data_IF_090956079475
#
_entry.id   IF_090956079475
#
_cell.length_a   1.000
_cell.length_b   1.000
_cell.length_c   1.000
_cell.angle_alpha   90.00
_cell.angle_beta   90.00
_cell.angle_gamma   90.00
#
_symmetry.space_group_name_H-M   'P 1'
#
loop_
_entity.id
_entity.type
_entity.pdbx_description
1 polymer ?
#
# COMPACT_ATOMS: atom_id res chain seq x y z
N UNK A 1 -0.09 -12.69 14.98
CA UNK A 1 -1.35 -12.84 14.78
C UNK A 1 -2.24 -11.62 15.00
N UNK A 2 -1.77 -11.02 16.60
CA UNK A 2 -2.64 -9.67 17.60
C UNK A 2 -2.79 -8.49 16.44
N UNK A 3 -2.07 -8.06 15.84
CA UNK A 3 -2.19 -6.79 14.99
C UNK A 3 -3.26 -6.48 14.08
N UNK A 4 -3.21 -7.47 13.25
CA UNK A 4 -4.49 -7.64 12.18
C UNK A 4 -5.68 -8.15 12.47
N UNK A 5 -5.95 -9.07 13.78
CA UNK A 5 -7.44 -9.11 14.16
C UNK A 5 -7.75 -8.30 15.15
N UNK A 6 -7.02 -7.71 15.62
CA UNK A 6 -7.83 -6.20 16.65
C UNK A 6 -8.27 -5.38 15.63
N UNK A 7 -7.74 -4.89 14.54
CA UNK A 7 -8.10 -3.89 13.11
C UNK A 7 -9.31 -4.40 12.91
N UNK A 8 -9.38 -6.06 12.55
CA UNK A 8 -10.69 -6.07 11.96
C UNK A 8 -12.20 -6.18 12.96
N UNK A 9 -11.94 -6.05 14.01
CA UNK A 9 -12.37 -6.32 14.97
C UNK A 9 -12.92 -4.72 15.64
N UNK A 10 -11.77 -4.04 15.83
CA UNK A 10 -12.66 -2.66 16.73
C UNK A 10 -12.22 -1.30 15.95
N UNK A 11 -11.42 -1.62 15.33
CA UNK A 11 -11.47 -0.27 14.21
C UNK A 11 -10.51 0.53 14.93
N UNK A 12 -9.95 0.21 15.84
CA UNK A 12 -8.64 0.72 16.53
C UNK A 12 -6.56 0.27 15.71
N UNK A 13 -6.46 0.99 15.66
CA UNK A 13 -4.74 0.66 15.43
C UNK A 13 -3.93 0.34 16.13
N UNK A 14 -2.82 -0.82 15.86
CA UNK A 14 -2.03 -1.25 16.73
C UNK A 14 -0.56 -0.62 16.18
N UNK A 15 0.62 -0.37 16.29
CA UNK A 15 1.28 0.27 15.43
C UNK A 15 2.67 -1.00 15.69
N UNK A 16 3.55 -1.20 14.51
CA UNK A 16 3.86 -2.53 14.33
C UNK A 16 5.17 -2.81 15.99
N UNK A 17 5.09 -1.78 16.95
CA UNK A 17 5.22 -2.05 18.42
C UNK A 17 4.29 -2.42 19.45
N UNK A 18 3.18 -2.82 18.95
CA UNK A 18 2.46 -3.63 19.72
C UNK A 18 1.50 -2.47 20.54
N UNK A 19 1.39 -1.15 20.01
CA UNK A 19 0.32 -0.29 20.52
C UNK A 19 -0.61 0.48 20.40
N UNK A 20 -1.58 0.53 20.78
CA UNK A 20 -3.26 0.79 20.75
C UNK A 20 -3.36 2.60 20.11
N UNK A 21 -3.10 2.54 19.20
CA UNK A 21 -3.17 4.31 18.80
C UNK A 21 -4.40 5.35 19.00
N UNK A 22 -4.75 4.98 20.24
CA UNK A 22 -5.89 5.95 20.66
C UNK A 22 -5.56 7.46 20.10
N UNK A 23 -4.54 7.93 19.93
CA UNK A 23 -4.13 9.76 20.03
C UNK A 23 -2.30 9.13 19.19
N UNK A 24 -2.59 9.88 17.90
CA UNK A 24 -0.97 9.92 16.76
C UNK A 24 -0.08 10.83 17.22
N UNK A 25 1.20 10.35 18.27
CA UNK A 25 2.78 10.98 17.98
C UNK A 25 3.27 10.61 17.18
N UNK A 26 4.15 11.72 17.04
CA UNK A 26 4.99 11.58 15.78
C UNK A 26 5.99 10.30 15.18
N UNK A 27 6.10 9.47 16.72
CA UNK A 27 7.36 8.38 16.23
C UNK A 27 6.71 6.67 15.65
N UNK A 28 5.58 6.87 15.66
CA UNK A 28 5.12 5.87 14.71
C UNK A 28 4.46 5.71 13.13
N UNK A 29 4.31 7.04 12.30
CA UNK A 29 3.58 6.70 11.32
C UNK A 29 4.79 7.13 9.89
N UNK A 30 4.83 6.09 9.31
CA UNK A 30 5.84 6.17 8.23
C UNK A 30 4.88 6.32 6.83
N UNK A 31 5.54 6.40 5.93
CA UNK A 31 4.13 6.56 4.77
C UNK A 31 3.81 5.28 4.42
N UNK A 32 2.46 5.08 3.93
CA UNK A 32 2.04 4.04 3.86
C UNK A 32 3.34 3.63 2.35
N UNK A 33 2.81 1.86 2.32
CA UNK A 33 3.45 1.39 1.19
C UNK A 33 2.43 1.40 -0.32
N UNK A 34 0.96 1.10 0.59
CA UNK A 34 -0.21 0.52 -0.13
C UNK A 34 -0.97 0.98 0.43
N UNK A 35 -2.01 0.89 -0.14
CA UNK A 35 -3.66 2.15 -0.01
C UNK A 35 -4.63 1.09 -0.89
N UNK A 36 -5.55 0.73 -0.15
CA UNK A 36 -6.87 -0.05 -0.50
C UNK A 36 -8.13 0.63 -1.10
N UNK A 37 -7.83 0.53 -2.36
CA UNK A 37 -8.95 1.36 -3.07
C UNK A 37 -10.05 1.27 -3.92
N UNK A 38 -11.26 1.30 -3.44
CA UNK A 38 -12.83 0.70 -3.48
C UNK A 38 -13.09 1.38 -5.00
N UNK A 39 -13.24 0.56 -6.07
CA UNK A 39 -12.86 0.92 -7.10
C UNK A 39 -14.86 0.77 -7.48
N UNK A 40 -15.63 1.98 -7.21
CA UNK A 40 -17.40 1.91 -7.05
C UNK A 40 -17.67 1.48 -8.27
N UNK A 41 -17.69 1.75 -9.39
CA UNK A 41 -18.10 1.23 -10.88
C UNK A 41 -18.35 -0.16 -11.20
N UNK A 42 -16.77 -1.41 -10.70
CA UNK A 42 -16.82 -2.78 -10.54
C UNK A 42 -16.84 -3.54 -9.30
N UNK A 43 -16.95 -2.53 -7.70
CA UNK A 43 -17.39 -3.31 -6.70
C UNK A 43 -16.04 -3.65 -6.04
N UNK A 44 -14.89 -4.11 -6.89
CA UNK A 44 -13.70 -4.90 -6.62
C UNK A 44 -13.04 -3.53 -5.70
N UNK A 45 -11.89 -4.10 -4.68
CA UNK A 45 -11.11 -3.52 -4.10
C UNK A 45 -9.62 -3.64 -4.69
N UNK A 46 -9.10 -2.39 -5.28
CA UNK A 46 -7.68 -2.85 -5.63
C UNK A 46 -6.48 -2.39 -4.35
N UNK A 47 -5.52 -3.33 -4.36
CA UNK A 47 -3.99 -2.89 -3.52
C UNK A 47 -3.31 -2.09 -4.36
N UNK A 48 -2.88 -1.29 -4.11
CA UNK A 48 -2.22 -0.07 -5.29
C UNK A 48 -1.00 0.07 -4.40
N UNK A 49 0.14 0.52 -4.91
CA UNK A 49 1.81 1.40 -4.31
C UNK A 49 0.88 2.31 -4.28
N UNK A 50 1.88 3.29 -2.49
CA UNK A 50 1.14 4.27 -2.83
C UNK A 50 1.47 5.47 -3.51
N UNK A 51 2.40 5.65 -3.71
CA UNK A 51 3.08 6.13 -5.15
C UNK A 51 2.35 6.22 -6.27
N UNK A 52 2.27 5.46 -6.56
CA UNK A 52 1.26 5.21 -7.64
C UNK A 52 -0.18 5.41 -7.45
N UNK A 53 -0.53 5.15 -6.36
CA UNK A 53 -1.92 6.07 -6.40
C UNK A 53 -1.85 7.51 -6.63
N UNK A 54 -1.10 8.08 -5.81
CA UNK A 54 -1.26 9.25 -5.76
C UNK A 54 -0.69 10.25 -7.19
N UNK A 55 0.30 9.34 -7.99
CA UNK A 55 0.56 10.48 -9.44
C UNK A 55 -0.73 9.48 -10.30
N UNK A 56 -1.79 9.10 -9.64
CA UNK A 56 -2.69 9.04 -10.73
C UNK A 56 -4.21 9.50 -10.30
N UNK A 57 -4.12 9.43 -9.04
CA UNK A 57 -5.11 10.58 -8.36
C UNK A 57 -4.32 12.54 -8.58
N UNK A 58 -3.63 12.70 -8.29
CA UNK A 58 -3.31 14.26 -8.58
C UNK A 58 -4.12 14.72 -10.05
N UNK A 59 -3.86 13.81 -11.31
CA UNK A 59 -4.13 14.60 -12.66
C UNK A 59 -5.76 14.95 -12.71
N UNK A 60 -6.58 13.98 -11.43
CA UNK A 60 -7.71 13.85 -11.37
C UNK A 60 -8.43 15.06 -10.61
N UNK A 61 -7.74 15.72 -10.05
CA UNK A 61 -8.17 16.52 -9.03
C UNK A 61 -7.62 17.55 -8.99
N UNK A 62 -6.27 17.67 -10.34
CA UNK A 62 -6.16 19.43 -10.11
C UNK A 62 -5.77 19.38 -11.76
N UNK A 63 -6.07 20.16 -11.99
CA UNK A 63 -5.43 20.64 -14.16
C UNK A 63 -3.58 20.71 -14.03
N UNK A 64 -3.47 19.29 -14.79
CA UNK A 64 -2.36 19.29 -15.16
C UNK A 64 -1.64 20.40 -16.15
N UNK A 65 -2.15 21.03 -16.66
CA UNK A 65 -1.89 22.30 -17.35
C UNK A 65 -1.49 23.64 -16.11
N UNK A 66 -1.60 23.60 -14.84
CA UNK A 66 -1.64 24.86 -13.79
C UNK A 66 -0.22 24.56 -13.14
N UNK A 67 0.39 25.86 -12.82
CA UNK A 67 1.37 26.15 -12.42
C UNK A 67 2.07 25.43 -11.68
N UNK A 68 3.41 25.01 -11.81
CA UNK A 68 3.95 24.09 -10.65
C UNK A 68 3.50 24.12 -9.29
N UNK A 69 3.56 25.64 -8.77
CA UNK A 69 3.61 25.36 -7.03
C UNK A 69 1.90 25.27 -6.97
N UNK A 70 0.80 25.37 -7.76
CA UNK A 70 -0.28 25.24 -7.56
C UNK A 70 -0.14 23.47 -7.39
N UNK A 71 0.58 22.74 -8.73
CA UNK A 71 0.25 21.17 -8.40
C UNK A 71 1.15 20.41 -7.28
N UNK A 72 2.24 21.45 -6.63
CA UNK A 72 2.85 20.80 -5.71
C UNK A 72 1.86 21.14 -4.37
N UNK A 73 1.21 22.21 -4.21
CA UNK A 73 0.14 22.30 -2.89
C UNK A 73 -0.80 21.16 -3.23
N UNK A 74 -1.15 20.62 -4.19
CA UNK A 74 -2.14 19.83 -4.81
C UNK A 74 -1.47 18.10 -4.22
N UNK A 75 -0.57 18.06 -4.56
CA UNK A 75 0.52 16.93 -4.58
C UNK A 75 0.67 16.11 -3.09
N UNK A 76 1.23 17.60 -2.15
CA UNK A 76 0.60 17.20 -0.80
C UNK A 76 -0.66 17.19 0.10
N UNK A 77 -1.48 17.84 -0.33
CA UNK A 77 -2.86 17.97 -0.07
C UNK A 77 -3.56 16.26 -0.42
N UNK A 78 -3.18 15.99 -1.92
CA UNK A 78 -3.65 14.92 -1.62
C UNK A 78 -3.18 13.29 -1.44
N UNK A 79 -1.47 13.54 -1.30
CA UNK A 79 -0.61 12.56 -0.99
C UNK A 79 -1.32 12.52 0.79
N UNK A 80 -1.03 13.53 1.59
CA UNK A 80 -1.58 13.53 2.64
C UNK A 80 -3.21 12.92 3.40
N UNK A 81 -3.53 13.43 2.62
CA UNK A 81 -5.50 12.46 2.53
C UNK A 81 -5.30 11.05 2.55
N UNK A 82 -4.73 10.60 1.30
CA UNK A 82 -4.54 8.59 1.32
C UNK A 82 -3.70 8.79 1.97
N UNK A 83 -2.76 8.96 2.58
CA UNK A 83 -1.99 8.51 3.85
C UNK A 83 -2.72 8.74 4.93
N UNK A 84 -3.25 9.63 5.41
CA UNK A 84 -4.27 9.90 6.40
C UNK A 84 -5.56 8.81 6.27
N UNK A 85 -6.22 8.17 5.43
CA UNK A 85 -7.14 7.08 5.06
C UNK A 85 -6.91 5.63 5.26
N UNK A 86 -5.31 5.18 4.69
CA UNK A 86 -4.58 4.33 5.12
C UNK A 86 -4.90 4.12 7.15
N UNK A 87 -4.33 5.33 7.71
CA UNK A 87 -3.60 5.15 9.29
C UNK A 87 -5.02 5.47 10.33
N UNK A 88 -6.42 5.91 9.76
CA UNK A 88 -7.30 6.46 10.20
C UNK A 88 -8.80 6.10 9.07
N UNK A 89 -9.52 4.87 9.44
CA UNK A 89 -10.12 4.15 8.84
C UNK A 89 -11.79 5.39 8.56
N UNK A 90 -11.95 5.57 7.23
CA UNK A 90 -13.22 6.51 6.62
C UNK A 90 -14.32 5.05 6.99
N UNK A 91 -14.14 3.93 6.39
CA UNK A 91 -15.15 2.77 5.93
C UNK A 91 -14.77 1.57 7.29
N UNK A 92 -14.84 1.45 8.20
CA UNK A 92 -14.81 0.81 9.17
C UNK A 92 -15.65 -0.61 8.86
N UNK A 93 -14.22 -1.61 8.65
CA UNK A 93 -14.93 -2.98 8.00
C UNK A 93 -15.48 -3.45 6.92
N UNK A 94 -15.57 -2.17 5.98
CA UNK A 94 -15.36 -2.53 4.88
C UNK A 94 -14.28 -3.25 3.83
N UNK A 95 -12.95 -3.07 4.75
CA UNK A 95 -11.55 -3.52 3.61
C UNK A 95 -10.90 -3.14 2.72
N UNK A 96 -11.77 -1.54 2.86
CA UNK A 96 -10.77 -0.54 2.04
C UNK A 96 -10.43 0.70 3.07
N UNK A 97 -9.33 1.50 2.34
CA UNK A 97 -9.19 2.54 3.12
C UNK A 97 -9.82 3.80 2.31
N UNK A 98 -10.14 4.10 0.74
CA UNK A 98 -10.37 5.42 0.01
C UNK A 98 -11.62 4.12 -1.12
N UNK A 99 -12.57 5.30 -1.73
CA UNK A 99 -12.65 5.27 -2.66
C UNK A 99 -11.94 5.50 -3.93
N UNK A 100 -12.65 5.32 -5.38
CA UNK A 100 -12.10 6.32 -6.68
C UNK A 100 -12.88 7.38 -7.38
N UNK A 101 -13.87 7.90 -6.34
CA UNK A 101 -15.29 8.73 -6.15
C UNK A 101 -14.80 10.01 -5.54
N UNK A 102 -15.98 11.07 -6.34
CA UNK A 102 -15.54 12.32 -5.31
C UNK A 102 -15.89 12.31 -3.88
N UNK A 103 -16.43 10.84 -3.37
CA UNK A 103 -16.58 10.89 -1.71
C UNK A 103 -15.24 11.11 -1.04
N UNK A 104 -14.29 10.30 -1.96
CA UNK A 104 -12.60 10.56 -1.58
C UNK A 104 -11.75 11.28 -2.21
N UNK A 105 -11.03 10.28 -3.40
CA UNK A 105 -10.23 11.03 -4.42
C UNK A 105 -10.67 10.33 -5.83
N UNK A 106 -10.52 11.28 -6.58
CA UNK A 106 -10.83 10.46 -8.19
C UNK A 106 -9.29 9.52 -8.70
N UNK A 107 -9.27 8.18 -8.65
CA UNK A 107 -7.91 7.48 -8.50
C UNK A 107 -8.60 6.83 -9.68
N UNK A 108 -7.29 6.95 -11.08
CA UNK A 108 -7.69 5.96 -12.13
C UNK A 108 -6.28 5.92 -12.40
N UNK A 109 -6.81 4.62 -12.86
CA UNK A 109 -5.34 3.81 -12.94
C UNK A 109 -5.06 4.36 -14.26
N UNK A 110 -3.58 3.77 -14.43
CA UNK A 110 -2.93 4.59 -15.59
C UNK A 110 -3.51 5.88 -16.22
N UNK A 111 -3.39 7.52 -15.54
CA UNK A 111 -4.25 8.23 -15.76
C UNK A 111 -2.88 9.03 -15.31
N UNK A 112 -1.84 8.69 -14.96
CA UNK A 112 -0.87 9.56 -14.55
C UNK A 112 -0.14 10.14 -15.45
N UNK A 113 0.12 11.60 -15.42
CA UNK A 113 0.36 13.02 -16.07
C UNK A 113 1.50 13.28 -15.90
N UNK A 114 2.78 13.71 -16.81
CA UNK A 114 4.27 14.18 -16.16
C UNK A 114 4.20 15.39 -15.30
N UNK A 115 3.29 16.42 -16.00
CA UNK A 115 3.76 17.44 -14.90
C UNK A 115 3.22 17.38 -13.40
N UNK A 116 1.73 16.86 -13.12
CA UNK A 116 1.41 16.36 -12.36
C UNK A 116 2.21 14.93 -11.17
N UNK A 117 2.72 14.50 -11.93
CA UNK A 117 3.98 13.22 -11.72
C UNK A 117 5.11 13.97 -11.23
N UNK A 118 5.85 15.05 -11.79
CA UNK A 118 6.56 16.25 -11.55
C UNK A 118 6.24 16.39 -10.22
N UNK A 119 4.99 16.89 -10.04
CA UNK A 119 4.64 17.85 -8.50
C UNK A 119 4.49 16.65 -7.38
N UNK A 120 4.45 15.59 -7.55
CA UNK A 120 4.44 14.77 -6.47
C UNK A 120 5.71 14.37 -5.86
N UNK A 121 7.02 13.83 -7.27
CA UNK A 121 8.15 13.62 -7.31
C UNK A 121 8.67 14.61 -6.24
N UNK A 122 8.33 15.94 -6.63
CA UNK A 122 9.32 17.23 -6.02
C UNK A 122 8.80 17.19 -3.92
N UNK A 123 7.37 16.76 -3.83
CA UNK A 123 7.00 16.56 -2.46
C UNK A 123 7.45 14.96 -1.98
N UNK A 124 8.14 14.31 -2.74
CA UNK A 124 7.60 13.04 -2.67
C UNK A 124 8.47 12.56 -0.84
N UNK A 125 9.52 13.34 -0.26
CA UNK A 125 9.92 13.17 0.88
C UNK A 125 9.55 14.32 1.99
N UNK A 126 7.95 14.66 1.36
CA UNK A 126 7.67 16.14 2.50
C UNK A 126 6.44 15.14 3.15
N UNK A 127 6.32 15.68 4.04
CA UNK A 127 5.21 14.92 5.42
C UNK A 127 4.62 16.23 5.74
N UNK A 128 3.02 16.53 6.06
CA UNK A 128 2.45 17.67 7.01
C UNK A 128 2.16 16.39 8.03
N UNK A 129 2.16 17.61 9.36
CA UNK A 129 1.53 16.88 10.70
C UNK A 129 0.93 18.35 11.45
N UNK A 130 -0.02 18.19 12.32
CA UNK A 130 0.04 19.11 13.34
C UNK A 130 1.33 19.44 14.45
N UNK A 131 1.78 20.58 15.15
CA UNK A 131 2.59 21.03 15.61
C UNK A 131 2.91 19.50 16.80
N UNK A 132 1.63 18.96 16.89
CA UNK A 132 2.35 17.63 18.59
C UNK A 132 2.37 16.45 17.29
N UNK A 133 3.07 16.69 16.07
CA UNK A 133 3.43 15.52 15.07
C UNK A 133 2.48 14.66 15.12
N UNK A 134 1.52 15.02 15.22
CA UNK A 134 -0.01 13.86 14.34
C UNK A 134 0.00 14.47 13.08
N UNK A 135 -0.58 13.20 12.20
CA UNK A 135 -1.18 13.63 10.74
C UNK A 135 -2.70 13.56 10.89
N UNK A 136 -3.12 14.45 10.21
CA UNK A 136 -4.48 15.04 10.15
C UNK A 136 -4.98 14.94 8.40
N UNK A 137 -6.41 14.83 8.99
CA UNK A 137 -7.21 14.89 7.63
C UNK A 137 -6.72 16.05 6.53
N UNK A 138 -6.22 16.23 5.43
CA UNK A 138 -5.38 17.14 4.58
C UNK A 138 -6.94 17.46 3.13
N UNK A 139 -8.31 17.51 4.02
CA UNK A 139 -9.40 17.95 2.54
C UNK A 139 -8.83 18.61 1.68
N UNK A 140 -9.42 18.56 0.67
CA UNK A 140 -9.23 20.03 -0.28
C UNK A 140 -10.83 20.01 -1.41
N UNK A 141 -11.19 20.66 -1.95
CA UNK A 141 -12.35 21.20 -2.80
C UNK A 141 -12.07 22.19 -3.97
N UNK A 142 -12.78 22.27 -4.94
CA UNK A 142 -12.66 23.14 -5.78
C UNK A 142 -12.58 24.20 -5.87
N UNK A 143 -13.88 24.94 -5.05
CA UNK A 143 -13.63 26.35 -4.30
C UNK A 143 -13.64 27.28 -5.59
N UNK A 144 -13.29 28.34 -5.35
CA UNK A 144 -13.01 30.28 -5.76
C UNK A 144 -11.71 30.09 -6.32
N UNK A 145 -11.40 31.15 -7.49
CA UNK A 145 -10.63 31.60 -7.96
C UNK A 145 -10.28 32.93 -7.60
N UNK A 146 -9.83 32.59 -5.95
CA UNK A 146 -9.53 33.97 -5.25
C UNK A 146 -9.03 33.15 -3.73
N UNK A 147 -9.00 34.13 -2.99
CA UNK A 147 -7.78 34.40 -1.40
C UNK A 147 -9.54 33.88 -0.41
N UNK A 148 -10.33 33.53 -0.62
CA UNK A 148 -10.88 32.88 0.39
C UNK A 148 -10.55 31.42 0.90
N UNK A 149 -10.85 30.95 2.11
CA UNK A 149 -10.93 29.67 3.00
C UNK A 149 -9.52 29.61 3.57
N UNK A 150 -8.78 30.60 3.87
CA UNK A 150 -7.79 31.24 4.96
C UNK A 150 -8.13 30.24 6.28
N UNK A 151 -7.34 29.02 6.78
CA UNK A 151 -7.53 28.58 8.35
C UNK A 151 -8.95 27.63 7.89
N UNK A 152 -9.45 27.20 6.63
CA UNK A 152 -10.52 26.65 6.92
C UNK A 152 -10.21 24.86 6.99
N UNK A 153 -8.92 24.77 6.72
CA UNK A 153 -8.91 23.34 6.98
C UNK A 153 -9.15 22.34 5.76
N UNK A 154 -9.64 23.24 4.25
CA UNK A 154 -9.21 22.45 3.60
C UNK A 154 -8.91 23.03 1.97
N UNK A 155 -7.89 22.89 1.65
CA UNK A 155 -7.32 23.25 -0.04
C UNK A 155 -8.53 23.68 -0.99
N UNK A 156 -8.22 24.52 -1.10
CA UNK A 156 -8.97 25.60 -2.23
C UNK A 156 -7.91 24.98 -3.54
N UNK A 157 -8.90 24.00 -4.95
CA UNK A 157 -8.24 23.95 -5.71
C UNK A 157 -7.71 25.23 -7.07
N UNK A 158 -9.46 25.84 -7.17
CA UNK A 158 -9.19 27.44 -7.78
C UNK A 158 -8.31 28.22 -6.81
N UNK A 159 -8.22 28.04 -5.59
CA UNK A 159 -7.11 28.91 -4.79
C UNK A 159 -5.72 28.52 -4.75
N UNK A 160 -5.28 27.56 -4.90
CA UNK A 160 -3.62 27.21 -5.21
C UNK A 160 -3.30 27.72 -6.60
N UNK A 161 -4.57 27.69 -7.57
CA UNK A 161 -4.19 28.24 -9.00
C UNK A 161 -3.82 29.80 -8.53
N UNK A 162 -5.15 30.60 -8.21
CA UNK A 162 -4.82 32.19 -7.81
C UNK A 162 -3.30 32.59 -7.06
N UNK A 163 -3.14 31.60 -5.65
CA UNK A 163 -2.00 31.75 -5.10
C UNK A 163 -0.70 31.88 -6.18
N UNK A 164 -0.74 30.77 -6.82
CA UNK A 164 0.30 30.50 -7.60
C UNK A 164 0.97 31.60 -9.20
N UNK A 165 -0.66 32.12 -9.47
CA UNK A 165 -0.58 32.51 -10.60
C UNK A 165 -0.48 34.27 -9.86
N UNK A 166 -0.43 34.49 -8.60
CA UNK A 166 0.42 35.66 -8.09
C UNK A 166 2.07 35.90 -7.40
N UNK A 167 2.36 34.00 -7.75
CA UNK A 167 3.91 33.97 -7.33
C UNK A 167 4.19 33.59 -6.05
N UNK A 168 3.36 33.05 -5.43
CA UNK A 168 3.23 32.00 -4.04
C UNK A 168 3.75 30.48 -4.28
N UNK A 169 4.67 30.48 -3.48
CA UNK A 169 4.92 28.96 -3.09
C UNK A 169 3.37 28.01 -2.87
N UNK A 170 4.01 26.75 -2.51
CA UNK A 170 3.61 25.85 -2.41
C UNK A 170 2.57 25.61 -0.91
N UNK A 171 4.25 25.38 -0.38
CA UNK A 171 4.50 25.37 1.56
C UNK A 171 3.53 26.95 2.12
N UNK A 172 3.15 28.11 1.05
CA UNK A 172 2.52 29.28 1.67
C UNK A 172 0.89 28.86 1.35
N UNK A 173 0.43 28.21 0.04
CA UNK A 173 -0.34 27.59 0.55
C UNK A 173 -0.68 26.63 1.31
N UNK A 174 -0.62 25.90 1.54
CA UNK A 174 -0.73 24.90 2.72
C UNK A 174 -0.68 25.25 3.48
N UNK A 175 0.52 26.48 4.23
CA UNK A 175 0.07 26.90 6.24
C UNK A 175 -1.18 27.93 5.35
N UNK A 176 -1.58 28.70 4.64
CA UNK A 176 -2.98 28.96 4.55
C UNK A 176 -4.07 28.47 4.85
N UNK A 177 -4.19 27.34 4.02
CA UNK A 177 -5.40 26.58 4.32
C UNK A 177 -5.42 26.01 5.53
N UNK A 178 -4.42 25.31 6.10
CA UNK A 178 -4.39 24.51 6.70
C UNK A 178 -3.97 24.55 8.79
N UNK A 179 -3.26 26.10 8.44
CA UNK A 179 -2.78 26.47 9.61
C UNK A 179 -4.02 26.97 10.32
N UNK A 180 -3.72 26.66 11.97
CA UNK A 180 -4.97 27.17 13.43
C UNK A 180 -6.27 26.56 12.42
N UNK A 181 -6.84 25.33 11.63
CA UNK A 181 -8.00 25.17 11.00
C UNK A 181 -8.74 23.80 12.15
N UNK A 182 -9.94 23.74 11.76
CA UNK A 182 -10.55 22.48 12.66
C UNK A 182 -9.71 21.24 12.39
N UNK A 183 -9.28 20.94 10.78
CA UNK A 183 -8.53 20.04 10.79
C UNK A 183 -7.44 19.45 11.22
N UNK A 184 -6.47 20.95 11.89
CA UNK A 184 -5.12 20.99 12.59
C UNK A 184 -5.59 20.89 14.29
N UNK A 185 -6.74 20.83 14.59
CA UNK A 185 -7.30 20.82 15.78
C UNK A 185 -6.83 22.27 16.19
N UNK A 186 -6.74 23.33 15.63
CA UNK A 186 -6.39 24.70 16.15
C UNK A 186 -4.63 24.97 16.08
N UNK A 187 -4.19 23.86 16.03
CA UNK A 187 -2.64 24.31 15.86
C UNK A 187 -2.15 24.51 14.41
N UNK A 188 -0.63 24.94 14.18
CA UNK A 188 0.03 25.17 12.87
C UNK A 188 0.35 23.99 12.38
N UNK A 189 0.25 23.81 11.26
CA UNK A 189 0.57 22.22 10.63
C UNK A 189 1.99 22.58 10.33
N UNK A 190 3.11 21.34 10.12
CA UNK A 190 4.18 21.46 10.05
C UNK A 190 4.64 20.38 9.25
N UNK A 191 5.84 20.95 8.54
CA UNK A 191 6.19 19.76 7.63
C UNK A 191 7.65 18.82 8.38
N UNK A 192 7.66 17.48 7.58
CA UNK A 192 8.69 16.99 8.00
C UNK A 192 9.24 16.27 6.26
N UNK A 193 10.27 15.81 6.87
CA UNK A 193 11.31 14.93 5.76
C UNK A 193 11.39 14.01 6.43
N UNK A 194 11.18 13.04 5.39
CA UNK A 194 11.40 11.44 5.17
C UNK A 194 11.91 10.60 4.45
N UNK A 195 12.41 9.87 4.27
CA UNK A 195 13.10 8.67 3.33
C UNK A 195 11.40 7.85 2.85
N UNK A 196 10.76 8.30 1.60
CA UNK A 196 10.11 6.61 1.15
C UNK A 196 10.75 5.53 1.26
N UNK A 197 9.69 4.74 1.81
CA UNK A 197 10.93 3.21 1.55
C UNK A 197 10.45 2.17 0.43
N UNK A 198 11.29 1.93 -0.19
CA UNK A 198 11.17 0.97 -1.75
C UNK A 198 10.76 -0.37 -0.78
N UNK A 199 9.72 -0.71 -2.14
CA UNK A 199 9.76 -2.77 -1.72
C UNK A 199 11.56 -3.37 -1.91
N UNK A 200 11.12 -4.57 -0.86
CA UNK A 200 12.58 -5.34 -1.09
C UNK A 200 11.92 -6.14 -2.72
N UNK A 201 13.06 -6.71 -2.86
CA UNK A 201 13.34 -7.55 -3.94
C UNK A 201 12.17 -8.55 -4.16
N UNK A 202 11.86 -9.13 -5.20
CA UNK A 202 10.80 -10.05 -5.65
C UNK A 202 11.78 -11.53 -4.85
N UNK A 203 11.75 -12.53 -4.36
CA UNK A 203 12.33 -13.56 -4.19
C UNK A 203 12.49 -14.39 -5.35
N UNK A 204 13.22 -15.38 -5.26
CA UNK A 204 13.24 -16.70 -6.26
C UNK A 204 13.10 -17.78 -6.02
N UNK A 205 12.40 -18.81 -6.43
CA UNK A 205 12.60 -20.21 -6.51
C UNK A 205 13.43 -20.78 -6.15
N UNK A 206 14.25 -21.92 -5.31
CA UNK A 206 14.98 -22.58 -4.76
C UNK A 206 14.34 -23.71 -5.07
N UNK A 207 13.77 -23.99 -3.56
CA UNK A 207 12.88 -25.32 -3.91
C UNK A 207 11.41 -25.42 -4.09
N UNK A 208 10.64 -26.34 -4.49
CA UNK A 208 11.17 -27.16 -5.77
C UNK A 208 11.38 -26.57 -6.66
N UNK A 209 12.31 -26.95 -7.69
CA UNK A 209 12.85 -26.49 -8.49
C UNK A 209 12.20 -25.85 -9.70
N UNK A 210 11.97 -25.15 -10.05
CA UNK A 210 10.36 -24.95 -11.35
C UNK A 210 10.93 -26.11 -12.52
N UNK A 211 9.87 -26.71 -12.70
CA UNK A 211 9.42 -28.20 -13.30
C UNK A 211 10.11 -29.41 -12.69
N UNK A 212 10.24 -29.30 -11.57
CA UNK A 212 10.57 -30.67 -11.02
C UNK A 212 9.28 -31.69 -10.28
N UNK A 213 10.14 -33.06 -10.81
CA UNK A 213 9.09 -33.74 -11.11
C UNK A 213 9.38 -34.92 -9.80
N UNK A 214 8.41 -35.58 -9.47
CA UNK A 214 8.31 -36.68 -8.33
C UNK A 214 8.55 -36.06 -7.14
N UNK A 215 7.74 -35.03 -7.13
CA UNK A 215 7.65 -34.09 -5.44
C UNK A 215 6.87 -34.70 -4.30
N UNK A 216 7.09 -34.60 -3.07
CA UNK A 216 6.05 -35.31 -2.05
C UNK A 216 5.05 -34.43 -2.39
N UNK A 217 3.82 -34.81 -1.82
CA UNK A 217 2.61 -34.40 -0.98
C UNK A 217 2.95 -33.33 0.14
N UNK A 218 3.72 -33.64 0.64
CA UNK A 218 4.27 -32.43 1.53
C UNK A 218 5.34 -31.82 1.65
N UNK A 219 6.00 -30.91 0.08
CA UNK A 219 7.00 -30.72 0.10
C UNK A 219 7.73 -29.10 1.02
N UNK A 220 9.02 -29.32 1.16
CA UNK A 220 9.43 -27.86 1.46
C UNK A 220 9.28 -26.98 0.48
N UNK A 221 8.78 -25.88 0.53
CA UNK A 221 8.93 -24.68 -0.16
C UNK A 221 9.91 -24.19 0.23
N UNK A 222 11.24 -23.43 -0.17
CA UNK A 222 12.40 -22.56 -0.20
C UNK A 222 12.53 -21.53 -1.28
N UNK A 223 12.45 -20.20 -0.74
CA UNK A 223 12.79 -19.14 -1.79
C UNK A 223 14.32 -18.66 -1.53
N UNK A 224 14.84 -17.67 -1.84
CA UNK A 224 16.06 -16.68 -1.80
C UNK A 224 15.94 -15.74 -0.65
N UNK A 225 17.17 -16.04 -0.04
CA UNK A 225 17.25 -15.03 1.07
C UNK A 225 16.70 -13.36 0.64
N UNK A 226 16.13 -12.94 1.03
CA UNK A 226 15.70 -11.19 1.71
C UNK A 226 17.03 -10.46 0.97
N UNK A 227 16.41 -9.50 0.50
CA UNK A 227 16.78 -8.77 -0.02
C UNK A 227 16.47 -7.48 -0.60
N UNK A 228 17.03 -5.76 0.32
CA UNK A 228 15.76 -4.78 0.40
C UNK A 228 17.03 -3.76 -0.06
N UNK A 229 16.28 -2.89 -1.28
CA UNK A 229 17.32 -1.74 -1.59
C UNK A 229 17.28 -0.47 -0.23
N UNK A 230 16.53 -0.39 0.46
CA UNK A 230 17.09 0.34 2.02
C UNK A 230 17.65 -0.07 3.15
N UNK A 231 18.64 0.31 3.30
CA UNK A 231 19.99 -0.17 4.46
C UNK A 231 18.97 -0.20 5.86
N UNK A 232 19.29 -0.94 6.37
CA UNK A 232 18.47 -1.34 7.82
C UNK A 232 17.01 -2.25 7.73
N UNK A 233 16.42 -1.75 6.95
CA UNK A 233 15.63 -2.55 6.76
C UNK A 233 15.65 -4.67 6.55
N UNK A 234 14.97 -4.81 7.44
CA UNK A 234 14.71 -6.86 7.69
C UNK A 234 13.67 -7.49 6.87
N UNK A 235 13.43 -8.61 7.10
CA UNK A 235 12.41 -9.60 6.43
C UNK A 235 11.32 -9.58 7.97
N UNK A 236 10.57 -9.15 7.67
CA UNK A 236 9.51 -9.42 8.32
C UNK A 236 8.18 -10.02 8.54
N UNK A 237 7.91 -10.75 6.83
CA UNK A 237 7.13 -11.54 7.12
C UNK A 237 7.33 -12.01 5.50
N UNK A 238 6.39 -13.29 5.46
CA UNK A 238 6.36 -14.00 3.91
C UNK A 238 5.08 -14.56 3.59
N UNK A 239 4.54 -14.68 2.72
CA UNK A 239 3.14 -15.49 2.38
C UNK A 239 3.42 -16.10 1.41
N UNK A 240 3.06 -17.39 1.28
CA UNK A 240 3.30 -18.38 0.37
C UNK A 240 1.56 -19.27 -0.16
N UNK A 241 1.59 -18.96 -1.34
CA UNK A 241 0.56 -19.94 -2.25
C UNK A 241 1.36 -20.75 -3.07
N UNK A 242 0.10 -21.88 -3.10
CA UNK A 242 0.03 -23.07 -3.92
C UNK A 242 -1.22 -22.89 -4.63
N UNK A 243 -1.61 -23.08 -6.10
CA UNK A 243 -2.66 -23.42 -7.09
C UNK A 243 -2.42 -24.45 -7.71
N UNK A 244 -3.38 -25.18 -8.38
CA UNK A 244 -3.36 -26.20 -9.20
C UNK A 244 -3.28 -25.61 -10.40
N UNK A 245 -2.36 -25.95 -11.27
CA UNK A 245 -1.62 -25.77 -12.47
C UNK A 245 -3.23 -25.50 -13.86
N UNK A 246 -3.94 -26.77 -13.59
CA UNK A 246 -5.14 -26.83 -14.64
C UNK A 246 -6.18 -25.80 -14.90
N UNK A 247 -6.25 -25.84 -13.62
CA UNK A 247 -6.91 -24.59 -13.20
C UNK A 247 -7.04 -23.52 -12.39
N UNK A 248 -6.12 -23.57 -11.97
CA UNK A 248 -5.75 -22.07 -11.17
C UNK A 248 -6.26 -22.00 -9.82
N UNK A 249 -7.04 -22.95 -9.40
CA UNK A 249 -7.76 -23.73 -7.91
C UNK A 249 -6.46 -23.60 -7.10
N UNK A 250 -7.07 -22.81 -6.02
CA UNK A 250 -6.24 -22.17 -4.77
C UNK A 250 -6.43 -23.60 -4.18
N UNK A 251 -5.33 -24.31 -3.73
CA UNK A 251 -5.04 -25.88 -2.52
C UNK A 251 -4.65 -24.89 -1.38
N UNK A 252 -3.55 -24.15 -1.45
CA UNK A 252 -2.98 -23.60 0.00
C UNK A 252 -2.70 -22.07 0.11
N UNK A 253 -2.83 -21.47 0.75
CA UNK A 253 -2.61 -19.93 1.10
C UNK A 253 -1.94 -20.08 3.05
N UNK A 254 -0.58 -20.06 2.98
CA UNK A 254 -0.12 -20.24 4.07
C UNK A 254 -0.50 -18.57 5.07
N UNK A 255 -1.29 -17.79 4.80
CA UNK A 255 -1.32 -16.29 5.45
C UNK A 255 0.21 -16.04 5.49
N UNK A 256 0.12 -14.54 6.23
CA UNK A 256 1.47 -14.15 6.61
C UNK A 256 2.15 -14.90 7.52
N UNK A 257 3.36 -15.23 7.17
CA UNK A 257 4.29 -16.16 8.51
C UNK A 257 5.57 -15.70 8.84
N UNK A 258 5.37 -15.29 9.92
CA UNK A 258 6.54 -14.35 11.02
C UNK A 258 7.69 -14.76 11.28
N UNK A 259 7.75 -16.47 11.14
CA UNK A 259 9.26 -17.26 11.49
C UNK A 259 9.57 -18.16 10.29
N UNK A 260 10.86 -18.65 10.02
CA UNK A 260 11.32 -19.43 9.06
C UNK A 260 11.09 -18.80 7.61
N UNK A 261 11.36 -17.76 8.00
CA UNK A 261 10.65 -16.73 6.49
C UNK A 261 11.41 -17.13 5.02
N UNK A 262 12.54 -17.85 4.59
CA UNK A 262 12.73 -18.47 3.77
C UNK A 262 11.90 -19.75 2.99
N UNK A 263 11.50 -20.41 4.08
CA UNK A 263 10.79 -21.83 4.27
C UNK A 263 9.59 -22.12 4.70
N UNK A 264 8.64 -22.85 4.03
CA UNK A 264 7.48 -23.21 4.88
C UNK A 264 7.54 -24.65 4.38
N UNK A 265 6.81 -25.55 5.18
CA UNK A 265 6.35 -27.15 5.22
C UNK A 265 5.04 -26.71 4.68
N UNK A 266 5.07 -27.70 3.59
CA UNK A 266 3.46 -27.73 2.66
C UNK A 266 2.73 -28.57 4.00
N UNK A 267 1.48 -28.09 4.23
CA UNK A 267 0.46 -29.03 5.16
C UNK A 267 0.20 -30.77 4.25
N UNK A 268 -0.01 -31.71 4.78
CA UNK A 268 -0.42 -32.72 4.11
C UNK A 268 -2.08 -32.94 4.02
N UNK A 269 -2.39 -33.63 3.41
CA UNK A 269 -3.35 -33.75 2.64
C UNK A 269 -4.27 -32.80 1.55
N UNK A 270 -3.73 -31.98 1.04
CA UNK A 270 -3.81 -30.61 0.11
C UNK A 270 -3.31 -30.88 -1.10
N UNK A 271 -2.38 -31.95 -1.31
CA UNK A 271 -1.97 -32.09 -2.83
C UNK A 271 -1.99 -33.21 -3.24
N UNK A 272 -2.77 -33.88 -3.65
CA UNK A 272 -2.91 -35.00 -5.15
C UNK A 272 -1.79 -35.48 -5.83
N UNK A 273 -1.55 -37.03 -5.82
CA UNK A 273 -0.59 -37.81 -7.02
C UNK A 273 -0.51 -37.20 -8.33
N UNK A 274 0.75 -37.45 -8.83
CA UNK A 274 0.69 -37.25 -10.21
C UNK A 274 0.06 -35.83 -10.77
N UNK A 275 0.04 -34.85 -9.73
CA UNK A 275 -1.08 -33.71 -10.30
C UNK A 275 -0.02 -32.50 -10.28
N UNK A 276 0.07 -31.42 -11.11
CA UNK A 276 0.87 -30.25 -11.44
C UNK A 276 0.25 -29.15 -11.03
N UNK A 277 1.24 -28.27 -9.81
CA UNK A 277 1.07 -27.29 -9.03
C UNK A 277 1.88 -26.32 -9.49
N UNK A 278 1.39 -25.14 -9.17
CA UNK A 278 2.10 -23.98 -9.28
C UNK A 278 2.31 -23.23 -7.85
N UNK A 279 3.42 -22.69 -7.20
CA UNK A 279 3.61 -22.18 -5.81
C UNK A 279 4.72 -20.48 -6.45
N UNK A 280 3.95 -19.79 -5.53
CA UNK A 280 5.09 -18.48 -5.17
C UNK A 280 4.84 -17.66 -3.95
N UNK A 281 6.62 -16.83 -3.50
CA UNK A 281 6.23 -16.72 -2.27
C UNK A 281 6.31 -15.39 -2.45
N UNK A 282 5.89 -14.53 -1.36
CA UNK A 282 5.93 -12.59 -1.35
C UNK A 282 6.59 -12.48 0.19
N UNK A 283 7.54 -11.51 -0.18
CA UNK A 283 8.41 -10.80 1.00
C UNK A 283 7.42 -9.35 1.65
N UNK A 284 7.42 -9.41 2.87
CA UNK A 284 6.90 -8.03 3.28
C UNK A 284 8.56 -7.75 4.34
N UNK A 285 8.96 -6.94 4.10
CA UNK A 285 9.89 -5.93 4.67
C UNK A 285 9.04 -5.11 6.59
N UNK A 286 10.07 -5.04 7.10
CA UNK A 286 10.15 -4.39 8.38
C UNK A 286 9.44 -2.93 8.08
N UNK A 287 8.79 -2.40 7.20
CA UNK A 287 8.53 -0.75 7.18
C UNK A 287 7.02 -0.72 6.50
N UNK A 288 6.75 -2.49 6.34
CA UNK A 288 5.30 -2.40 5.60
C UNK A 288 5.23 -2.97 3.94
N UNK A 289 6.52 -2.62 3.42
CA UNK A 289 6.44 -2.82 1.77
C UNK A 289 6.58 -4.40 1.57
N UNK A 290 5.78 -4.93 0.41
CA UNK A 290 5.74 -6.15 0.07
C UNK A 290 7.00 -5.91 -0.96
N UNK A 291 7.08 -6.99 -1.76
CA UNK A 291 8.47 -7.52 -2.81
C UNK A 291 7.78 -6.70 -4.16
N UNK A 292 8.62 -6.30 -4.75
CA UNK A 292 8.31 -6.17 -6.00
C UNK A 292 9.45 -6.43 -7.07
N UNK A 293 8.79 -6.64 -8.33
CA UNK A 293 7.75 -7.13 -8.96
C UNK A 293 6.60 -8.06 -8.43
N UNK A 294 5.58 -8.22 -8.98
CA UNK A 294 4.76 -8.89 -8.07
C UNK A 294 5.07 -10.18 -8.75
N UNK A 295 5.24 -11.15 -7.37
CA UNK A 295 6.37 -12.71 -7.81
C UNK A 295 5.21 -13.39 -8.55
N UNK A 296 6.05 -14.02 -9.27
CA UNK A 296 5.97 -15.10 -10.37
C UNK A 296 5.66 -16.55 -9.83
N UNK A 297 5.41 -17.22 -10.81
CA UNK A 297 5.21 -18.82 -10.02
C UNK A 297 6.01 -19.69 -10.42
N UNK A 298 6.50 -20.40 -10.08
CA UNK A 298 7.65 -21.73 -9.77
C UNK A 298 6.18 -23.29 -10.64
N UNK A 299 6.52 -23.59 -10.78
CA UNK A 299 5.95 -25.06 -11.16
C UNK A 299 6.69 -26.43 -10.58
N UNK A 300 5.70 -27.50 -10.06
CA UNK A 300 5.97 -28.96 -9.62
C UNK A 300 5.05 -29.88 -10.14
N UNK A 301 5.71 -31.07 -10.24
CA UNK A 301 4.70 -32.33 -10.23
C UNK A 301 5.00 -33.40 -8.97
N UNK A 302 3.87 -33.56 -8.65
CA UNK A 302 3.64 -34.60 -7.31
C UNK A 302 4.09 -36.07 -7.62
N UNK A 303 4.55 -37.05 -6.83
CA UNK A 303 4.73 -38.32 -6.78
C UNK A 303 4.21 -39.48 -7.83
N UNK A 304 4.06 -39.96 -8.58
CA UNK A 304 3.20 -40.78 -9.70
C UNK A 304 2.38 -41.98 -7.89
N UNK A 305 1.17 -42.16 -8.06
CA UNK A 305 0.33 -42.95 -7.83
C UNK A 305 0.91 -44.42 -8.12
N UNK A 306 1.76 -44.80 -7.42
CA UNK A 306 1.95 -46.53 -7.97
C UNK A 306 0.76 -47.41 -8.09
N UNK A 307 0.22 -47.72 -9.52
CA UNK A 307 -0.40 -48.78 -9.70
C UNK A 307 -0.18 -49.99 -8.80
N UNK A 308 -0.83 -50.67 -7.90
CA UNK A 308 -0.78 -51.72 -7.54
C UNK A 308 -0.77 -52.64 -8.79
N UNK A 309 0.39 -53.72 -8.92
CA UNK A 309 0.21 -54.53 -10.05
C UNK A 309 -0.70 -55.99 -8.79
N UNK A 310 -2.02 -55.56 -9.95
CA UNK A 310 -2.99 -56.66 -9.77
C UNK A 310 -2.32 -58.15 -9.76
N UNK A 311 -2.30 -58.53 -8.01
CA UNK A 311 -2.06 -60.33 -7.95
C UNK A 311 -3.19 -60.88 -8.67
N UNK A 312 -3.34 -61.71 -9.53
CA UNK A 312 -4.23 -62.46 -10.26
C UNK A 312 -3.71 -63.61 -8.99
N UNK A 313 -4.14 -64.28 -8.51
CA UNK A 313 -4.19 -65.99 -7.76
C UNK A 313 -5.25 -66.72 -8.52
#
# INVERSE_FOLDING_TARGET
MQIQDERWRTGRFVNPRGRVIDQIGAADHLQPHHIRVYRVASGVIDEVDFYSYVINVLPNEWYGSWHAEALRAGAIAAKMYGWYRVYIAKYPGQGYDARDDTWDQVYKPNSAYPTTTAAVDFVNSVGIARADSAIFETQYHGGAYDASGQSSGRVSQWGTKYWADLGKDHLLMIHYYYDNSPNTNGQLAQTFAYTPNRSPLAPTHIEPANGALGISRAPTLRASAFSDPDVGDTHAQTWWEIRRARDNALMWDSGWQTATLTTTLVPIGILDDSTRYKWRARYLDSKGAWSEPAPTFAEFTTTFRALMPFVAR
#
